data_IF_429264862896
#
_entry.id   IF_429264862896
#
_cell.length_a   1.000
_cell.length_b   1.000
_cell.length_c   1.000
_cell.angle_alpha   90.00
_cell.angle_beta   90.00
_cell.angle_gamma   90.00
#
_symmetry.space_group_name_H-M   'P 1'
#
loop_
_entity.id
_entity.type
_entity.pdbx_description
1 polymer ?
#
# COMPACT_ATOMS: atom_id res chain seq x y z
N UNK A 1 -11.83 -4.85 2.29
CA UNK A 1 -11.84 -5.42 3.37
C UNK A 1 -12.71 -6.72 2.95
N UNK A 2 -12.73 -8.25 3.71
CA UNK A 2 -13.42 -9.22 3.59
C UNK A 2 -13.38 -10.48 4.65
N UNK A 3 -13.69 -10.77 4.35
CA UNK A 3 -14.01 -12.09 5.87
C UNK A 3 -13.28 -13.50 5.46
N UNK A 4 -13.04 -13.47 4.35
CA UNK A 4 -12.40 -14.92 3.59
C UNK A 4 -10.90 -14.79 3.68
N UNK A 5 -10.07 -15.47 4.40
CA UNK A 5 -9.03 -15.92 5.00
C UNK A 5 -8.59 -16.22 3.77
N UNK A 6 -7.30 -16.05 3.28
CA UNK A 6 -6.76 -16.17 1.73
C UNK A 6 -5.08 -16.12 2.30
N UNK A 7 -3.84 -16.75 1.98
CA UNK A 7 -2.78 -16.85 2.12
C UNK A 7 -2.26 -15.54 2.12
N UNK A 8 -2.26 -14.85 0.99
CA UNK A 8 -1.55 -13.06 0.83
C UNK A 8 -2.56 -11.89 1.65
N UNK A 9 -3.24 -12.37 2.77
CA UNK A 9 -4.27 -11.66 3.43
C UNK A 9 -3.71 -11.59 4.51
N UNK A 10 -2.91 -10.03 5.53
CA UNK A 10 -3.13 -9.77 6.72
C UNK A 10 -4.04 -9.89 7.58
N UNK A 11 -4.22 -10.18 8.71
CA UNK A 11 -5.37 -10.23 9.34
C UNK A 11 -4.92 -8.57 10.47
N UNK A 12 -6.20 -7.60 9.93
CA UNK A 12 -6.36 -6.28 10.52
C UNK A 12 -7.09 -6.38 12.18
N UNK A 13 -7.38 -7.61 12.38
CA UNK A 13 -8.41 -7.74 13.58
C UNK A 13 -9.92 -7.67 12.87
N UNK A 14 -10.57 -8.35 14.33
CA UNK A 14 -12.30 -8.80 13.75
C UNK A 14 -12.71 -9.75 13.00
N UNK A 15 -11.69 -10.22 12.72
CA UNK A 15 -11.94 -11.20 11.37
C UNK A 15 -11.90 -11.13 10.33
N UNK A 16 -11.35 -9.45 10.22
CA UNK A 16 -11.07 -8.47 9.34
C UNK A 16 -9.68 -9.52 8.72
N UNK A 17 -9.22 -9.50 7.04
CA UNK A 17 -8.48 -9.45 6.59
C UNK A 17 -8.47 -8.36 5.22
N UNK A 18 -6.96 -8.21 5.50
CA UNK A 18 -6.48 -7.17 4.54
C UNK A 18 -5.73 -7.90 3.30
N UNK A 19 -5.66 -7.21 2.04
CA UNK A 19 -5.26 -8.11 1.22
C UNK A 19 -4.46 -6.56 0.67
N UNK A 20 -3.09 -7.30 0.27
CA UNK A 20 -1.89 -6.50 0.03
C UNK A 20 -2.08 -6.04 -1.54
N UNK A 21 -2.38 -4.56 -2.09
CA UNK A 21 -2.28 -4.75 -3.22
C UNK A 21 -0.97 -4.35 -3.98
N UNK A 22 0.02 -3.69 -2.90
CA UNK A 22 0.82 -2.61 -3.34
C UNK A 22 2.31 -2.94 -2.89
N UNK A 23 3.37 -3.26 -2.71
CA UNK A 23 4.94 -3.33 -2.07
C UNK A 23 5.80 -2.12 -2.52
N UNK A 24 5.98 -1.28 -1.66
CA UNK A 24 7.10 -0.69 -1.30
C UNK A 24 8.52 -0.86 -1.06
N UNK A 25 9.29 -0.84 -2.37
CA UNK A 25 10.81 -0.85 -2.29
C UNK A 25 11.27 0.42 -2.37
N UNK A 26 12.49 0.42 -1.29
CA UNK A 26 13.43 1.53 -1.02
C UNK A 26 14.16 1.97 -2.24
N UNK A 27 14.11 3.24 -2.91
CA UNK A 27 15.07 3.53 -3.93
C UNK A 27 14.13 3.44 -5.20
N UNK A 28 13.38 2.33 -5.34
CA UNK A 28 11.82 1.84 -6.24
C UNK A 28 10.99 2.86 -6.07
N UNK A 29 10.21 2.92 -5.23
CA UNK A 29 8.72 3.16 -5.36
C UNK A 29 7.71 2.27 -4.96
N UNK A 30 6.73 2.53 -4.94
CA UNK A 30 5.50 1.37 -5.07
C UNK A 30 5.80 0.40 -6.36
N UNK A 31 5.69 -1.11 -6.16
CA UNK A 31 5.57 -1.96 -7.03
C UNK A 31 4.46 -2.56 -7.02
N UNK A 32 3.42 -3.06 -7.56
CA UNK A 32 2.48 -3.99 -7.62
C UNK A 32 2.61 -5.42 -7.86
N UNK A 33 1.93 -6.37 -7.34
CA UNK A 33 1.85 -7.70 -7.21
C UNK A 33 1.40 -8.35 -8.45
N UNK A 34 1.63 -9.98 -8.92
CA UNK A 34 0.63 -10.21 -9.89
C UNK A 34 -0.92 -10.15 -9.77
N UNK A 35 -1.79 -10.19 -8.45
CA UNK A 35 -2.95 -9.80 -8.32
C UNK A 35 -3.02 -8.59 -8.08
N UNK A 36 -2.66 -7.58 -7.97
CA UNK A 36 -2.84 -6.11 -7.99
C UNK A 36 -3.74 -6.05 -8.58
N UNK A 37 -5.40 -4.91 -8.55
CA UNK A 37 -6.23 -4.41 -9.68
C UNK A 37 -5.31 -3.57 -10.87
N UNK A 38 -5.74 -4.01 -11.46
CA UNK A 38 -5.48 -3.89 -13.08
C UNK A 38 -5.03 -1.82 -13.10
N UNK A 39 -5.91 -1.53 -11.94
CA UNK A 39 -5.94 -0.23 -12.07
C UNK A 39 -4.95 0.97 -11.74
N UNK A 40 -4.51 0.06 -10.43
CA UNK A 40 -3.38 0.12 -9.44
C UNK A 40 -1.96 -0.08 -10.05
N UNK A 41 -1.89 -0.83 -11.27
CA UNK A 41 -0.74 -0.79 -11.69
C UNK A 41 -0.83 -0.01 -12.89
N UNK A 42 -1.16 0.95 -13.05
CA UNK A 42 -0.72 2.29 -13.96
C UNK A 42 0.11 3.04 -13.39
N UNK A 43 0.83 4.06 -14.30
CA UNK A 43 1.86 4.70 -13.71
C UNK A 43 1.50 5.80 -13.01
N UNK A 44 0.17 6.30 -13.01
CA UNK A 44 -0.49 7.34 -12.56
C UNK A 44 -0.49 7.03 -11.53
N UNK A 45 -1.27 6.09 -11.14
CA UNK A 45 -2.12 5.42 -9.36
C UNK A 45 -0.77 5.41 -8.89
N UNK A 46 0.38 4.51 -9.15
CA UNK A 46 1.98 4.63 -8.77
C UNK A 46 2.35 5.84 -8.21
N UNK A 47 2.50 6.72 -8.97
CA UNK A 47 2.77 8.21 -8.80
C UNK A 47 2.17 8.72 -7.68
N UNK A 48 0.85 8.56 -7.75
CA UNK A 48 0.00 9.25 -6.47
C UNK A 48 0.15 8.35 -5.26
N UNK A 49 0.49 7.03 -5.70
CA UNK A 49 0.69 6.73 -4.27
C UNK A 49 2.22 7.02 -3.68
N UNK A 50 3.16 6.95 -4.73
CA UNK A 50 5.01 7.81 -3.97
C UNK A 50 4.46 9.26 -3.50
N UNK A 51 3.96 10.13 -4.30
CA UNK A 51 3.50 11.39 -3.74
C UNK A 51 3.09 11.26 -2.40
N UNK A 52 2.31 10.63 -2.43
CA UNK A 52 1.29 10.22 -0.73
C UNK A 52 2.28 10.06 0.46
N UNK A 53 3.30 8.91 -0.17
CA UNK A 53 4.34 8.61 0.89
C UNK A 53 5.00 9.98 1.02
N UNK A 54 5.63 10.57 0.44
CA UNK A 54 6.56 11.49 0.57
C UNK A 54 5.83 12.61 1.44
N UNK A 55 4.18 12.86 1.10
CA UNK A 55 3.96 13.82 2.18
C UNK A 55 3.98 13.41 3.57
N UNK A 56 3.31 11.99 3.89
CA UNK A 56 3.38 11.63 4.93
C UNK A 56 4.63 11.22 6.01
N UNK A 57 5.67 11.66 4.99
CA UNK A 57 6.98 11.55 5.90
C UNK A 57 7.43 12.72 6.03
N UNK A 58 7.07 13.63 5.47
CA UNK A 58 6.90 15.04 5.79
C UNK A 58 6.48 15.16 7.30
N UNK A 59 5.33 14.75 7.36
CA UNK A 59 4.58 15.02 8.35
C UNK A 59 4.92 14.02 9.84
N UNK A 60 5.43 12.83 9.66
CA UNK A 60 5.54 12.95 10.52
C UNK A 60 7.12 13.26 10.85
N UNK A 61 8.62 13.96 10.02
CA UNK A 61 8.80 14.70 11.12
C UNK A 61 8.58 16.13 11.70
N UNK A 62 7.66 16.68 11.12
CA UNK A 62 7.19 17.62 12.25
C UNK A 62 6.39 17.23 13.40
N UNK A 63 6.01 15.57 13.25
CA UNK A 63 5.39 15.57 14.63
C UNK A 63 6.55 15.37 15.95
N UNK A 64 7.73 14.87 15.29
CA UNK A 64 8.85 14.20 16.07
C UNK A 64 9.61 15.72 16.61
N UNK A 65 9.28 17.10 16.33
CA UNK A 65 9.73 18.64 16.72
C UNK A 65 9.11 18.96 17.57
#
# INVERSE_FOLDING_TARGET
>A
VTTKNQQHRLYLGDGIYGEVTLRYRRGKGFEPWQWTYPDYRTAEYLEIFNKIRELYRGQIKISEE
#
